data_IF_477742728711
#
_entry.id   IF_477742728711
#
_cell.length_a   1.000
_cell.length_b   1.000
_cell.length_c   1.000
_cell.angle_alpha   90.00
_cell.angle_beta   90.00
_cell.angle_gamma   90.00
#
_symmetry.space_group_name_H-M   'P 1'
#
loop_
_entity.id
_entity.type
_entity.pdbx_description
1 polymer ?
#
# COMPACT_ATOMS: atom_id res chain seq x y z
N UNK A 1 -42.08 -72.52 -27.90
CA UNK A 1 -41.79 -71.04 -28.73
C UNK A 1 -41.64 -70.34 -27.35
N UNK A 2 -40.68 -68.90 -27.58
CA UNK A 2 -40.20 -69.02 -26.37
C UNK A 2 -40.89 -67.56 -26.14
N UNK A 3 -40.99 -66.54 -24.79
CA UNK A 3 -42.03 -66.13 -23.87
C UNK A 3 -41.38 -64.40 -24.57
N UNK A 4 -42.28 -63.37 -24.68
CA UNK A 4 -41.50 -62.12 -25.11
C UNK A 4 -41.83 -61.02 -23.82
N UNK A 5 -40.87 -61.29 -22.85
CA UNK A 5 -41.26 -60.62 -21.46
C UNK A 5 -39.64 -59.65 -21.20
N UNK A 6 -38.60 -59.76 -21.56
CA UNK A 6 -37.82 -59.49 -21.09
C UNK A 6 -37.05 -58.12 -22.01
N UNK A 7 -37.41 -57.84 -23.19
CA UNK A 7 -36.89 -56.70 -24.03
C UNK A 7 -37.13 -55.34 -23.70
N UNK A 8 -38.82 -55.26 -23.05
CA UNK A 8 -39.00 -53.78 -22.39
C UNK A 8 -38.59 -53.04 -21.32
N UNK A 9 -38.57 -53.96 -20.51
CA UNK A 9 -38.02 -53.64 -18.46
C UNK A 9 -36.95 -53.32 -19.38
N UNK A 10 -35.59 -53.75 -20.01
CA UNK A 10 -34.16 -53.57 -20.08
C UNK A 10 -33.97 -52.35 -20.89
N UNK A 11 -35.04 -52.01 -21.87
CA UNK A 11 -34.77 -50.48 -22.45
C UNK A 11 -34.99 -49.21 -21.74
N UNK A 12 -36.20 -49.79 -20.60
CA UNK A 12 -37.24 -48.80 -19.74
C UNK A 12 -36.07 -48.23 -18.92
N UNK A 13 -35.32 -49.42 -18.12
CA UNK A 13 -34.35 -49.32 -16.93
C UNK A 13 -33.17 -48.29 -17.51
N UNK A 14 -32.58 -48.68 -18.91
CA UNK A 14 -31.28 -48.17 -19.53
C UNK A 14 -31.86 -46.71 -19.73
N UNK A 15 -32.65 -46.37 -20.30
CA UNK A 15 -33.37 -44.87 -20.75
C UNK A 15 -33.17 -44.07 -19.44
N UNK A 16 -33.97 -44.85 -18.25
CA UNK A 16 -34.02 -44.24 -16.57
C UNK A 16 -32.75 -43.92 -16.33
N UNK A 17 -31.48 -45.32 -16.26
CA UNK A 17 -30.24 -44.82 -15.75
C UNK A 17 -29.47 -43.52 -16.64
N UNK A 18 -30.23 -43.38 -18.10
CA UNK A 18 -29.05 -42.52 -18.99
C UNK A 18 -29.72 -41.07 -17.99
N UNK A 19 -30.84 -41.13 -17.94
CA UNK A 19 -31.41 -39.46 -17.43
C UNK A 19 -31.04 -39.20 -16.16
N UNK A 20 -30.87 -40.33 -15.48
CA UNK A 20 -29.97 -39.97 -14.18
C UNK A 20 -28.73 -39.37 -13.81
N UNK A 21 -27.87 -40.35 -14.79
CA UNK A 21 -26.48 -40.04 -14.95
C UNK A 21 -26.38 -38.50 -15.82
N UNK A 22 -27.21 -38.07 -16.33
CA UNK A 22 -27.03 -36.58 -17.00
C UNK A 22 -27.78 -35.84 -15.87
N UNK A 23 -29.16 -35.88 -15.47
CA UNK A 23 -29.39 -34.88 -14.05
C UNK A 23 -28.17 -34.98 -13.31
N UNK A 24 -27.43 -36.00 -12.82
CA UNK A 24 -26.34 -35.85 -11.72
C UNK A 24 -25.24 -35.11 -11.80
N UNK A 25 -25.25 -34.99 -13.72
CA UNK A 25 -24.13 -34.24 -13.86
C UNK A 25 -24.47 -32.54 -14.56
N UNK A 26 -25.74 -32.62 -14.97
CA UNK A 26 -26.13 -31.27 -15.28
C UNK A 26 -26.60 -30.41 -14.22
N UNK A 27 -27.01 -31.19 -12.77
CA UNK A 27 -27.45 -30.01 -11.58
C UNK A 27 -26.13 -29.56 -11.27
N UNK A 28 -25.27 -30.45 -10.93
CA UNK A 28 -23.84 -29.83 -10.24
C UNK A 28 -23.25 -28.62 -11.14
N UNK A 29 -23.39 -28.65 -12.53
CA UNK A 29 -22.99 -27.69 -13.31
C UNK A 29 -23.86 -26.34 -13.19
N UNK A 30 -24.77 -26.78 -13.31
CA UNK A 30 -25.87 -25.12 -13.05
C UNK A 30 -25.76 -24.77 -11.67
N UNK A 31 -25.86 -25.60 -10.44
CA UNK A 31 -25.65 -25.18 -9.01
C UNK A 31 -23.91 -24.39 -9.05
N UNK A 32 -23.11 -24.93 -9.73
CA UNK A 32 -21.86 -24.24 -9.39
C UNK A 32 -21.96 -22.93 -10.65
N UNK A 33 -22.81 -22.94 -11.85
CA UNK A 33 -23.02 -21.61 -12.45
C UNK A 33 -23.24 -20.70 -12.09
N UNK A 34 -24.25 -20.81 -10.95
CA UNK A 34 -26.08 -20.19 -10.20
C UNK A 34 -24.55 -19.65 -8.74
N UNK A 35 -23.66 -20.35 -8.44
CA UNK A 35 -22.68 -19.91 -7.34
C UNK A 35 -21.48 -19.00 -7.38
N UNK A 36 -20.82 -19.43 -9.08
CA UNK A 36 -20.05 -19.06 -9.29
C UNK A 36 -20.02 -17.97 -10.26
N UNK A 37 -21.49 -17.43 -11.22
CA UNK A 37 -21.29 -16.77 -11.85
C UNK A 37 -21.86 -14.87 -11.23
N UNK A 38 -22.41 -15.31 -9.81
CA UNK A 38 -22.96 -14.38 -8.98
C UNK A 38 -21.34 -13.69 -8.40
N UNK A 39 -20.61 -14.45 -7.90
CA UNK A 39 -19.23 -14.39 -7.76
C UNK A 39 -18.35 -13.61 -8.46
N UNK A 40 -18.17 -14.35 -9.76
CA UNK A 40 -17.51 -13.50 -10.73
C UNK A 40 -18.08 -12.08 -11.19
N UNK A 41 -19.66 -12.23 -11.40
CA UNK A 41 -19.85 -10.80 -11.54
C UNK A 41 -20.18 -9.56 -10.79
N UNK A 42 -20.47 -10.34 -9.01
CA UNK A 42 -19.87 -9.39 -8.16
C UNK A 42 -18.21 -9.09 -8.13
N UNK A 43 -17.24 -10.07 -8.46
CA UNK A 43 -16.27 -9.80 -8.46
C UNK A 43 -15.72 -8.89 -9.68
N UNK A 44 -16.81 -9.08 -10.93
CA UNK A 44 -16.37 -7.90 -11.81
C UNK A 44 -17.06 -6.68 -11.86
N UNK A 45 -18.20 -6.15 -10.73
CA UNK A 45 -18.45 -5.42 -10.53
C UNK A 45 -17.92 -4.73 -8.99
N UNK A 46 -16.79 -5.01 -8.76
CA UNK A 46 -16.33 -4.58 -7.57
C UNK A 46 -14.63 -4.48 -8.36
N UNK A 47 -14.58 -4.79 -9.07
CA UNK A 47 -13.18 -5.02 -9.83
C UNK A 47 -13.78 -3.33 -10.68
N UNK A 48 -14.08 -2.70 -10.91
CA UNK A 48 -14.24 -1.32 -11.89
C UNK A 48 -12.57 -2.14 -12.93
N UNK A 49 -13.29 -2.32 -14.35
CA UNK A 49 -12.15 -2.60 -15.24
C UNK A 49 -11.76 -1.55 -15.31
N UNK A 50 -10.02 -1.50 -15.13
CA UNK A 50 -9.00 -0.38 -15.01
C UNK A 50 -9.41 0.36 -16.93
N UNK A 51 -10.18 1.89 -16.44
CA UNK A 51 -10.14 2.17 -17.89
C UNK A 51 -8.87 2.29 -18.61
N UNK A 52 -8.83 2.66 -19.64
CA UNK A 52 -7.57 2.62 -20.17
C UNK A 52 -6.57 3.39 -19.47
N UNK A 53 -5.28 3.43 -19.10
CA UNK A 53 -4.73 3.66 -18.20
C UNK A 53 -4.56 5.44 -18.89
N UNK A 54 -4.98 6.69 -18.64
CA UNK A 54 -4.89 7.84 -19.41
C UNK A 54 -3.33 8.09 -19.78
N UNK A 55 -2.98 7.96 -21.39
CA UNK A 55 -1.76 7.13 -21.88
C UNK A 55 -0.85 8.20 -20.79
N UNK A 56 0.34 7.06 -20.78
CA UNK A 56 1.12 7.21 -20.14
C UNK A 56 2.24 8.16 -21.31
N UNK A 57 2.31 9.09 -21.35
CA UNK A 57 3.64 9.72 -22.30
C UNK A 57 4.15 8.36 -22.68
N UNK A 58 4.72 8.59 -23.77
CA UNK A 58 5.27 7.62 -24.47
C UNK A 58 7.12 7.69 -23.95
N UNK A 59 7.61 6.73 -24.36
CA UNK A 59 8.44 6.59 -24.11
C UNK A 59 9.92 7.49 -24.29
N UNK A 60 9.63 8.19 -25.76
CA UNK A 60 10.40 9.11 -26.12
C UNK A 60 10.02 10.64 -25.69
N UNK A 61 9.24 10.66 -24.62
CA UNK A 61 9.19 12.17 -24.27
C UNK A 61 10.66 12.37 -23.52
N UNK A 62 11.21 13.76 -23.38
CA UNK A 62 12.04 14.04 -22.85
C UNK A 62 11.86 13.58 -21.41
N UNK A 63 13.05 13.29 -20.59
CA UNK A 63 13.06 12.83 -19.47
C UNK A 63 12.65 14.03 -18.68
N UNK A 64 11.66 13.95 -18.34
CA UNK A 64 10.67 15.70 -17.63
C UNK A 64 11.14 15.33 -16.35
N UNK A 65 11.52 16.03 -15.70
CA UNK A 65 11.77 16.21 -14.27
C UNK A 65 10.33 16.70 -13.60
N UNK A 66 10.04 16.25 -12.62
CA UNK A 66 9.19 16.69 -11.39
C UNK A 66 9.47 17.59 -10.96
N UNK A 67 8.76 18.71 -11.13
CA UNK A 67 9.59 19.72 -10.28
C UNK A 67 7.85 20.39 -9.76
N UNK A 68 8.14 21.26 -8.11
CA UNK A 68 7.26 21.81 -7.29
C UNK A 68 7.73 21.97 -5.96
N UNK A 69 6.88 22.03 -5.32
CA UNK A 69 6.94 22.48 -3.54
C UNK A 69 6.37 21.37 -2.44
N UNK A 70 7.52 20.63 -2.61
CA UNK A 70 7.52 19.51 -1.34
C UNK A 70 7.34 19.97 0.14
N UNK A 71 5.95 20.31 0.49
CA UNK A 71 5.92 20.62 2.34
C UNK A 71 7.10 21.76 2.65
N UNK A 72 7.16 23.24 1.74
CA UNK A 72 8.03 23.58 1.57
C UNK A 72 9.66 23.44 1.26
N UNK A 73 9.55 22.61 0.67
CA UNK A 73 11.03 21.97 -0.35
C UNK A 73 10.77 22.14 -1.59
N UNK A 74 11.56 23.66 -2.25
CA UNK A 74 11.34 23.30 -3.56
C UNK A 74 12.05 21.72 -4.18
N UNK A 75 11.67 21.04 -5.10
CA UNK A 75 12.12 19.94 -5.66
C UNK A 75 12.27 19.54 -7.33
N UNK A 76 13.56 18.84 -7.75
CA UNK A 76 13.66 18.61 -9.12
C UNK A 76 13.74 17.17 -8.99
N UNK A 77 12.90 16.54 -9.19
CA UNK A 77 12.96 15.15 -9.14
C UNK A 77 12.75 14.68 -10.57
N UNK A 78 13.89 13.47 -10.63
CA UNK A 78 13.90 12.53 -11.95
C UNK A 78 12.57 11.50 -11.82
N UNK A 79 11.88 11.75 -13.05
CA UNK A 79 10.42 11.34 -12.96
C UNK A 79 10.81 9.30 -13.27
N UNK A 80 11.92 8.86 -13.41
CA UNK A 80 12.20 7.70 -12.84
C UNK A 80 12.38 7.17 -11.54
N UNK A 81 12.03 8.40 -10.52
CA UNK A 81 12.02 7.99 -9.18
C UNK A 81 10.83 7.83 -8.73
N UNK A 82 9.78 8.50 -8.91
CA UNK A 82 8.53 8.67 -8.70
C UNK A 82 7.33 8.43 -9.62
N UNK A 83 5.90 7.98 -9.01
CA UNK A 83 5.21 7.55 -9.88
C UNK A 83 3.95 8.15 -9.03
N UNK A 84 2.87 8.16 -9.80
CA UNK A 84 1.63 8.35 -9.53
C UNK A 84 1.53 9.82 -8.60
N UNK A 85 2.14 10.82 -9.36
CA UNK A 85 2.21 12.27 -9.08
C UNK A 85 1.15 12.96 -8.93
N UNK A 86 0.39 13.49 -7.87
CA UNK A 86 -0.82 14.55 -7.70
C UNK A 86 -0.12 15.63 -7.23
N UNK A 87 -0.85 16.59 -7.87
CA UNK A 87 -0.52 18.06 -7.49
C UNK A 87 -1.97 18.64 -6.94
N UNK A 88 -1.52 19.70 -5.92
CA UNK A 88 -2.85 20.07 -4.79
C UNK A 88 -3.42 21.03 -6.72
N UNK A 89 -5.03 20.85 -6.34
CA UNK A 89 -5.69 21.62 -7.17
C UNK A 89 -5.83 20.77 -8.50
N UNK A 90 -5.26 19.31 -8.80
CA UNK A 90 -5.79 18.69 -9.78
C UNK A 90 -7.02 17.79 -9.58
N UNK A 91 -7.39 17.51 -10.55
CA UNK A 91 -8.78 16.30 -10.47
C UNK A 91 -8.37 15.18 -9.92
N UNK A 92 -9.46 15.06 -8.52
CA UNK A 92 -9.30 13.52 -7.81
C UNK A 92 -9.82 12.60 -8.82
N UNK A 93 -9.40 11.48 -8.38
CA UNK A 93 -9.94 10.08 -9.45
C UNK A 93 -11.49 9.88 -9.48
N UNK A 94 -11.76 10.08 -10.60
CA UNK A 94 -13.44 10.28 -11.18
C UNK A 94 -13.77 11.54 -11.46
N UNK A 95 -13.08 12.17 -11.15
CA UNK A 95 -13.05 14.06 -11.65
C UNK A 95 -12.68 14.21 -13.02
N UNK A 96 -13.62 15.19 -14.33
CA UNK A 96 -12.96 15.55 -15.02
C UNK A 96 -12.15 17.11 -14.77
N UNK A 97 -11.44 16.84 -15.50
CA UNK A 97 -10.74 18.44 -15.33
C UNK A 97 -11.42 19.71 -15.75
N UNK A 98 -11.41 20.28 -15.21
CA UNK A 98 -11.65 21.71 -15.39
C UNK A 98 -10.82 22.74 -16.16
N UNK A 99 -10.57 23.29 -17.32
CA UNK A 99 -9.71 24.03 -17.91
C UNK A 99 -8.63 23.11 -18.41
N UNK A 100 -7.46 23.91 -18.75
CA UNK A 100 -6.14 23.62 -19.57
C UNK A 100 -5.48 22.89 -18.22
N UNK A 101 -4.64 21.75 -18.69
CA UNK A 101 -3.06 21.31 -17.67
C UNK A 101 -2.60 22.63 -17.59
N UNK A 102 -1.96 22.45 -15.94
CA UNK A 102 -1.48 23.81 -15.30
C UNK A 102 0.20 23.73 -16.12
N UNK A 103 0.88 24.86 -16.30
CA UNK A 103 2.19 24.61 -16.34
C UNK A 103 2.80 24.15 -14.92
N UNK A 104 3.77 23.66 -14.58
CA UNK A 104 4.18 23.07 -13.32
C UNK A 104 5.16 24.19 -13.03
N UNK A 105 5.81 24.80 -11.66
CA UNK A 105 6.56 25.82 -11.59
C UNK A 105 7.05 24.98 -10.36
N UNK A 106 7.78 25.67 -9.48
CA UNK A 106 8.57 25.42 -8.01
C UNK A 106 7.32 25.65 -6.80
N UNK A 107 6.01 26.71 -7.24
CA UNK A 107 5.66 27.02 -6.41
C UNK A 107 4.38 26.06 -6.39
N UNK A 108 4.26 25.35 -7.63
CA UNK A 108 3.09 24.15 -7.56
C UNK A 108 3.12 22.88 -6.59
N UNK A 109 2.22 22.55 -5.75
CA UNK A 109 2.27 22.26 -4.69
C UNK A 109 2.44 20.89 -5.11
N UNK A 110 3.40 20.19 -4.92
CA UNK A 110 2.90 18.41 -4.36
C UNK A 110 2.28 18.57 -3.93
N UNK A 111 1.39 17.22 -3.74
CA UNK A 111 0.30 16.98 -2.93
C UNK A 111 0.65 15.10 -2.46
N UNK A 112 1.11 14.82 -3.56
CA UNK A 112 1.52 13.29 -3.15
C UNK A 112 2.12 12.34 -4.36
N UNK A 113 2.79 11.54 -4.01
CA UNK A 113 3.38 10.28 -4.87
C UNK A 113 4.01 9.00 -4.23
N UNK A 114 4.31 8.36 -5.17
CA UNK A 114 5.01 6.91 -4.56
C UNK A 114 6.47 6.89 -5.11
N UNK A 115 7.47 6.01 -4.10
CA UNK A 115 8.93 6.26 -4.48
C UNK A 115 9.13 4.47 -4.59
N UNK A 116 9.92 4.00 -5.12
CA UNK A 116 10.60 2.85 -4.76
C UNK A 116 11.82 2.90 -4.53
N UNK A 117 12.41 2.23 -3.57
CA UNK A 117 13.92 2.55 -3.32
C UNK A 117 14.78 1.05 -2.21
N UNK A 118 15.88 0.67 -3.06
CA UNK A 118 16.35 -0.45 -2.41
C UNK A 118 17.27 -0.05 -1.07
N UNK A 119 16.70 -1.13 -0.47
CA UNK A 119 17.58 -1.08 1.29
C UNK A 119 18.77 -1.68 1.40
N UNK A 120 19.78 -1.52 1.10
CA UNK A 120 20.35 -0.25 2.01
C UNK A 120 20.81 0.76 1.60
N UNK A 121 20.90 0.66 -0.10
CA UNK A 121 21.53 1.40 -0.66
C UNK A 121 21.06 2.72 -1.13
N UNK A 122 19.97 2.76 -0.84
CA UNK A 122 18.35 3.66 -1.39
C UNK A 122 18.67 3.90 -3.27
N UNK A 123 19.03 3.15 -3.92
CA UNK A 123 18.81 2.58 -5.23
C UNK A 123 17.44 2.79 -5.79
N UNK A 124 17.16 3.68 -6.74
CA UNK A 124 15.78 3.63 -7.81
C UNK A 124 15.34 3.45 -8.86
N UNK A 125 14.70 3.28 -9.42
CA UNK A 125 14.39 2.86 -10.50
C UNK A 125 14.85 3.73 -11.55
N UNK A 126 15.99 4.11 -11.95
CA UNK A 126 16.38 5.10 -12.74
C UNK A 126 17.46 4.44 -13.72
N UNK A 127 17.78 3.12 -13.67
CA UNK A 127 19.10 2.32 -14.33
C UNK A 127 17.90 1.26 -14.96
N UNK A 128 18.59 0.74 -15.65
CA UNK A 128 17.74 -0.94 -15.94
C UNK A 128 18.43 -1.92 -15.28
N UNK A 129 19.36 -1.82 -14.50
CA UNK A 129 19.50 -3.02 -13.75
C UNK A 129 18.48 -2.57 -12.36
N UNK A 130 18.86 -1.71 -12.02
CA UNK A 130 17.60 -1.15 -10.93
C UNK A 130 16.69 -2.05 -11.13
N UNK A 131 15.84 -1.81 -12.69
CA UNK A 131 14.19 -2.08 -12.75
C UNK A 131 15.01 -3.43 -12.89
N UNK A 132 15.42 -4.15 -13.24
CA UNK A 132 15.55 -5.61 -13.69
C UNK A 132 15.29 -6.45 -12.17
N UNK A 133 16.29 -5.58 -11.40
CA UNK A 133 16.34 -6.17 -9.58
C UNK A 133 15.13 -5.95 -8.81
N UNK A 134 14.35 -5.12 -9.19
CA UNK A 134 13.36 -4.57 -8.37
C UNK A 134 12.31 -5.81 -8.97
N UNK A 135 12.05 -5.87 -10.24
CA UNK A 135 11.17 -6.68 -11.12
C UNK A 135 11.70 -8.62 -10.51
N UNK A 136 12.69 -8.52 -10.33
CA UNK A 136 12.52 -10.33 -9.52
C UNK A 136 12.12 -10.77 -8.79
N UNK A 137 11.39 -8.98 -7.31
CA UNK A 137 11.31 -9.13 -6.36
C UNK A 137 9.31 -9.06 -6.13
N UNK A 138 9.29 -8.51 -7.48
CA UNK A 138 7.96 -7.71 -7.51
C UNK A 138 6.75 -8.37 -7.67
N UNK A 139 5.43 -9.11 -7.12
CA UNK A 139 4.44 -9.71 -6.52
C UNK A 139 3.90 -10.66 -7.91
N UNK A 140 3.65 -9.42 -9.03
CA UNK A 140 3.51 -9.61 -10.41
C UNK A 140 3.98 -9.74 -11.45
N UNK A 141 5.65 -10.09 -10.97
CA UNK A 141 6.46 -10.56 -12.00
C UNK A 141 6.84 -12.20 -12.08
N UNK A 142 6.23 -13.23 -12.68
CA UNK A 142 6.19 -14.47 -12.66
C UNK A 142 7.72 -14.86 -13.03
N UNK A 143 7.55 -16.61 -12.30
CA UNK A 143 7.67 -17.09 -10.89
C UNK A 143 8.29 -16.66 -10.14
N UNK A 144 8.26 -15.62 -9.18
CA UNK A 144 9.08 -15.16 -8.38
C UNK A 144 9.46 -16.56 -7.36
N UNK A 145 10.83 -17.15 -7.78
CA UNK A 145 11.59 -18.02 -7.13
C UNK A 145 10.98 -18.20 -5.16
N UNK A 146 10.36 -19.55 -4.88
CA UNK A 146 10.23 -19.70 -4.03
C UNK A 146 11.00 -19.25 -2.43
N UNK A 147 10.93 -18.36 -1.79
CA UNK A 147 11.98 -17.82 -0.79
C UNK A 147 12.67 -16.42 -1.30
N UNK A 148 12.64 -16.05 -2.38
CA UNK A 148 12.72 -14.36 -2.71
C UNK A 148 11.95 -13.33 -1.74
N UNK A 149 10.55 -13.82 -1.58
CA UNK A 149 9.70 -12.54 -0.99
C UNK A 149 9.92 -12.14 0.05
N UNK A 150 10.74 -13.45 0.70
CA UNK A 150 11.25 -12.95 2.25
C UNK A 150 12.00 -12.45 2.34
N UNK A 151 13.09 -12.17 1.41
CA UNK A 151 14.68 -11.23 1.07
C UNK A 151 14.40 -9.86 0.25
N UNK A 152 13.15 -9.62 0.00
CA UNK A 152 12.64 -8.56 -0.96
C UNK A 152 13.10 -7.27 -0.48
N UNK A 153 14.45 -6.50 -0.71
CA UNK A 153 14.88 -5.12 0.05
C UNK A 153 14.23 -4.18 -0.86
N UNK A 154 13.26 -4.37 -1.20
CA UNK A 154 12.39 -3.11 -2.08
C UNK A 154 11.48 -2.38 -1.23
N UNK A 155 11.99 -1.57 -0.86
CA UNK A 155 10.84 -0.62 -0.21
C UNK A 155 9.93 0.05 -0.64
N UNK A 156 8.64 0.17 -0.52
CA UNK A 156 7.49 1.23 -1.42
C UNK A 156 7.08 2.13 -0.69
N UNK A 157 7.79 3.16 -0.67
CA UNK A 157 7.62 5.00 -0.26
C UNK A 157 6.30 5.77 -0.81
N UNK A 158 6.10 6.49 0.05
CA UNK A 158 5.10 7.50 -0.39
C UNK A 158 4.78 8.39 0.53
N UNK A 159 4.80 9.73 -0.22
CA UNK A 159 4.74 11.01 0.20
C UNK A 159 3.01 11.57 -0.11
N UNK A 160 3.09 12.13 1.18
CA UNK A 160 2.32 13.33 1.17
C UNK A 160 2.34 14.65 2.02
N UNK A 161 1.88 15.55 1.54
CA UNK A 161 2.74 17.10 1.50
C UNK A 161 1.22 18.03 0.85
N UNK A 162 1.41 19.38 0.97
CA UNK A 162 0.51 20.44 0.66
C UNK A 162 -0.84 19.60 1.29
N UNK A 163 -2.45 19.95 0.39
CA UNK A 163 -3.26 19.43 0.72
C UNK A 163 -3.55 18.31 1.53
N UNK A 164 -2.76 17.31 1.22
CA UNK A 164 -2.95 15.74 1.93
C UNK A 164 -2.33 15.71 3.32
N UNK A 165 -1.54 16.80 3.10
CA UNK A 165 -0.50 16.43 4.68
C UNK A 165 -1.36 16.89 5.48
N UNK A 166 -1.66 15.29 6.52
CA UNK A 166 -2.39 15.73 7.82
C UNK A 166 -2.05 17.12 8.74
N UNK A 167 -0.75 17.68 9.25
CA UNK A 167 -0.63 18.69 9.65
C UNK A 167 -0.07 18.71 10.88
N UNK A 168 0.86 19.44 11.47
CA UNK A 168 2.04 19.51 12.19
C UNK A 168 1.32 18.18 13.70
N UNK A 169 2.14 17.46 14.19
CA UNK A 169 1.72 16.82 15.20
C UNK A 169 0.74 15.62 15.13
N UNK A 170 0.35 15.51 13.58
CA UNK A 170 -0.53 14.00 13.92
C UNK A 170 -0.27 13.11 14.11
N UNK A 171 0.88 12.34 14.39
CA UNK A 171 1.46 11.32 15.06
C UNK A 171 0.89 11.31 16.61
N UNK A 172 1.42 12.40 16.95
CA UNK A 172 1.04 12.56 18.75
C UNK A 172 -0.34 12.46 18.80
N UNK A 173 -1.40 12.93 17.65
CA UNK A 173 -2.87 12.39 17.81
C UNK A 173 -3.01 11.72 17.45
N UNK A 174 -2.68 10.73 16.62
CA UNK A 174 -2.39 9.24 16.44
C UNK A 174 -2.66 8.27 17.86
N UNK A 175 -1.01 8.46 17.90
CA UNK A 175 -0.61 7.79 18.96
C UNK A 175 -1.96 7.90 20.12
N UNK A 176 -2.52 9.02 20.67
CA UNK A 176 -3.60 9.36 22.15
C UNK A 176 -5.11 8.80 21.14
N UNK A 177 -5.10 8.71 19.67
CA UNK A 177 -6.26 8.19 19.41
C UNK A 177 -6.08 6.57 19.66
N UNK A 178 -5.60 6.45 19.64
CA UNK A 178 -4.90 5.04 19.73
C UNK A 178 -5.07 4.08 20.82
N UNK A 179 -3.92 4.89 21.93
CA UNK A 179 -3.45 4.20 23.36
C UNK A 179 -4.59 5.14 24.79
N UNK A 180 -5.56 5.98 23.85
CA UNK A 180 -6.42 7.24 25.01
C UNK A 180 -7.51 5.95 25.20
N UNK A 181 -8.12 5.48 26.35
CA UNK A 181 -9.13 4.74 26.78
C UNK A 181 -9.57 3.86 26.14
N UNK A 182 -9.01 2.42 25.84
CA UNK A 182 -9.06 1.60 25.01
C UNK A 182 -10.40 0.97 25.14
N UNK A 183 -10.99 1.25 26.30
CA UNK A 183 -12.51 1.01 27.38
C UNK A 183 -13.65 1.37 26.17
N UNK A 184 -13.66 2.71 25.41
CA UNK A 184 -14.19 3.03 24.80
C UNK A 184 -14.24 2.60 23.23
N UNK A 185 -13.30 1.85 22.91
CA UNK A 185 -12.84 0.81 21.10
C UNK A 185 -13.65 -0.03 21.20
N UNK A 186 -14.23 -0.84 20.82
CA UNK A 186 -15.23 -1.71 19.79
C UNK A 186 -14.17 -2.84 20.40
N UNK A 187 -14.85 -3.73 21.03
CA UNK A 187 -14.30 -5.01 21.08
C UNK A 187 -13.50 -5.84 20.37
N UNK A 188 -12.13 -6.07 20.48
CA UNK A 188 -11.07 -6.53 19.29
C UNK A 188 -10.93 -5.59 18.84
N UNK A 189 -10.75 -4.49 19.10
CA UNK A 189 -10.00 -3.53 18.66
C UNK A 189 -9.28 -2.78 19.80
N UNK A 190 -9.28 -2.45 20.60
CA UNK A 190 -8.86 -2.36 22.10
C UNK A 190 -7.60 -2.84 22.05
N UNK A 191 -6.39 -2.22 22.42
CA UNK A 191 -5.45 -1.98 22.55
C UNK A 191 -4.65 -1.91 23.78
N UNK A 192 -3.95 -3.19 23.90
CA UNK A 192 -2.81 -3.04 25.59
C UNK A 192 -1.50 -2.70 25.31
N UNK A 193 -0.90 -2.32 25.91
CA UNK A 193 0.56 -2.05 25.69
C UNK A 193 1.10 -4.12 26.54
N UNK A 194 2.48 -4.07 25.89
CA UNK A 194 3.11 -5.74 25.72
C UNK A 194 4.65 -5.27 25.66
N UNK A 195 5.30 -6.25 26.48
CA UNK A 195 6.98 -5.48 26.08
C UNK A 195 7.43 -6.03 24.71
N UNK A 196 7.84 -4.81 24.09
CA UNK A 196 8.56 -5.31 22.96
C UNK A 196 10.01 -5.59 22.81
N UNK A 197 9.85 -6.57 21.84
CA UNK A 197 11.09 -7.18 21.63
C UNK A 197 12.44 -6.36 20.59
N UNK A 198 11.28 -5.45 20.33
CA UNK A 198 12.20 -4.25 19.20
C UNK A 198 12.98 -3.27 20.11
N UNK A 199 14.23 -2.26 20.13
CA UNK A 199 14.50 -1.84 20.88
C UNK A 199 14.27 -0.44 20.25
N UNK A 200 13.53 -0.01 21.76
CA UNK A 200 12.82 1.52 21.02
C UNK A 200 11.99 1.59 20.11
N UNK A 201 11.20 0.46 20.75
CA UNK A 201 9.24 0.55 20.20
C UNK A 201 8.62 0.24 21.41
N UNK A 202 7.81 1.10 21.64
CA UNK A 202 6.63 0.50 22.26
C UNK A 202 5.75 -0.47 21.92
N UNK A 203 5.19 -1.32 21.78
CA UNK A 203 4.08 -2.76 21.20
C UNK A 203 3.06 -2.24 21.76
N UNK A 204 2.08 -2.39 21.56
CA UNK A 204 0.27 -2.68 21.28
C UNK A 204 -0.16 -3.55 20.69
N UNK A 205 -1.27 -4.77 21.33
CA UNK A 205 -1.91 -5.52 20.75
C UNK A 205 -3.26 -5.60 20.96
N UNK A 206 -4.11 -6.22 20.14
CA UNK A 206 -5.20 -6.49 20.41
C UNK A 206 -6.00 -6.89 21.28
N UNK A 207 -6.56 -6.32 22.55
CA UNK A 207 -7.12 -7.10 23.74
C UNK A 207 -8.16 -8.36 23.52
N UNK A 208 -7.85 -9.41 24.02
CA UNK A 208 -8.55 -10.43 24.73
C UNK A 208 -9.02 -11.76 22.84
N UNK A 209 -9.68 -12.30 23.46
CA UNK A 209 -9.84 -13.40 22.26
C UNK A 209 -11.82 -13.41 21.42
N UNK A 210 -11.53 -13.72 20.68
CA UNK A 210 -13.03 -13.80 19.60
C UNK A 210 -13.77 -15.11 20.36
N UNK A 211 -15.22 -14.65 20.93
CA UNK A 211 -15.85 -15.91 21.55
C UNK A 211 -16.20 -17.06 20.78
N UNK A 212 -16.05 -16.70 19.48
CA UNK A 212 -16.57 -17.58 18.30
C UNK A 212 -15.74 -18.71 18.12
N UNK A 213 -14.82 -18.36 17.83
CA UNK A 213 -13.43 -19.00 17.01
C UNK A 213 -12.90 -19.46 18.40
N UNK A 214 -12.37 -18.82 19.67
CA UNK A 214 -11.82 -18.59 20.44
C UNK A 214 -10.39 -18.21 20.37
N UNK A 215 -10.11 -17.73 18.98
CA UNK A 215 -8.68 -16.88 19.13
C UNK A 215 -8.31 -15.52 19.30
N UNK A 216 -7.20 -15.65 19.52
CA UNK A 216 -6.58 -13.85 20.02
C UNK A 216 -7.12 -12.80 18.69
N UNK A 217 -7.87 -11.86 19.25
CA UNK A 217 -8.23 -10.71 18.02
C UNK A 217 -7.13 -10.36 17.32
N UNK A 218 -5.80 -10.31 17.72
CA UNK A 218 -4.77 -9.96 17.32
C UNK A 218 -4.93 -10.70 15.85
N UNK A 219 -5.02 -11.91 15.70
CA UNK A 219 -4.53 -12.85 14.76
C UNK A 219 -6.14 -12.87 13.85
N UNK A 220 -6.74 -12.57 13.88
CA UNK A 220 -8.20 -13.27 13.32
C UNK A 220 -8.73 -12.32 12.42
N UNK A 221 -8.30 -11.25 12.46
CA UNK A 221 -9.20 -9.89 11.41
C UNK A 221 -8.38 -9.81 9.80
N UNK A 222 -8.54 -8.99 9.34
CA UNK A 222 -7.93 -8.62 7.99
C UNK A 222 -7.32 -6.54 8.90
N UNK A 223 -6.59 -6.00 9.22
CA UNK A 223 -6.09 -5.36 9.30
C UNK A 223 -5.24 -5.38 11.18
N UNK A 224 -5.60 -7.02 11.74
CA UNK A 224 -4.81 -7.12 12.96
C UNK A 224 -3.50 -7.57 12.25
N UNK A 225 -2.80 -6.90 13.94
CA UNK A 225 -1.47 -6.19 13.71
C UNK A 225 -0.72 -5.96 14.75
N UNK A 226 0.41 -6.13 14.84
CA UNK A 226 0.92 -5.23 15.73
C UNK A 226 1.67 -4.55 15.69
N UNK A 227 0.80 -3.26 16.75
CA UNK A 227 1.20 -1.63 16.48
C UNK A 227 2.11 -1.36 17.70
N UNK A 228 3.29 -0.62 16.49
CA UNK A 228 4.21 0.00 17.12
C UNK A 228 4.17 1.43 17.11
N UNK A 229 4.89 2.01 18.06
CA UNK A 229 5.20 3.70 18.50
C UNK A 229 6.67 3.85 19.03
N UNK A 230 7.19 4.74 18.40
CA UNK A 230 8.63 5.37 18.91
C UNK A 230 8.56 6.74 18.98
N UNK A 231 8.53 7.26 20.59
CA UNK A 231 8.68 7.92 21.05
C UNK A 231 10.09 9.60 21.24
N UNK A 232 10.63 10.08 20.94
CA UNK A 232 11.79 10.87 20.95
C UNK A 232 12.17 11.27 21.62
N UNK A 233 12.99 11.87 22.66
CA UNK A 233 13.65 12.47 23.60
C UNK A 233 13.03 13.30 24.05
N UNK A 234 12.22 14.26 23.38
CA UNK A 234 10.93 15.23 23.80
C UNK A 234 10.10 14.73 24.08
N UNK A 235 9.71 13.81 23.91
CA UNK A 235 8.59 12.71 24.60
C UNK A 235 7.26 12.91 23.40
N UNK A 236 7.55 13.50 22.29
CA UNK A 236 6.95 13.43 21.48
C UNK A 236 6.93 12.31 20.45
N UNK A 237 5.59 11.48 19.52
CA UNK A 237 5.77 10.42 18.86
C UNK A 237 6.11 10.87 17.55
N UNK A 238 7.58 10.21 17.24
CA UNK A 238 8.16 10.61 16.02
C UNK A 238 7.67 9.05 15.00
N UNK A 239 7.67 8.13 15.05
CA UNK A 239 7.28 7.00 14.01
C UNK A 239 6.21 5.80 14.71
N UNK A 240 5.30 6.11 13.40
CA UNK A 240 4.15 5.14 13.82
C UNK A 240 4.55 3.15 12.75
N UNK A 241 4.35 2.27 13.30
CA UNK A 241 4.30 1.24 12.52
C UNK A 241 3.49 0.26 13.01
N UNK A 242 2.99 -0.39 12.04
CA UNK A 242 1.90 -0.91 11.81
C UNK A 242 2.15 -2.66 10.94
N UNK A 243 2.37 -3.66 11.51
CA UNK A 243 2.53 -5.03 11.33
C UNK A 243 1.82 -5.80 11.01
N UNK A 244 1.12 -6.31 9.67
CA UNK A 244 -0.39 -6.67 9.44
C UNK A 244 0.14 -8.36 9.45
N UNK A 245 -0.49 -9.39 10.57
CA UNK A 245 -0.63 -10.87 10.05
C UNK A 245 -0.84 -11.07 8.78
N UNK A 246 -0.87 -12.08 8.20
CA UNK A 246 -1.57 -12.84 7.47
C UNK A 246 -2.74 -13.58 8.15
N UNK A 247 -3.90 -13.10 7.39
CA UNK A 247 -4.81 -14.02 8.17
C UNK A 247 -5.03 -14.92 8.35
N UNK A 248 -5.35 -15.89 9.41
CA UNK A 248 -5.31 -16.88 9.93
C UNK A 248 -3.85 -17.20 10.31
N UNK A 249 -3.42 -16.99 10.48
CA UNK A 249 -1.33 -17.03 10.77
C UNK A 249 -1.01 -15.92 11.68
N UNK A 250 0.12 -16.65 12.82
CA UNK A 250 0.98 -15.72 13.65
C UNK A 250 2.76 -14.82 12.25
N UNK A 251 2.18 -15.20 11.01
CA UNK A 251 3.36 -14.68 10.30
C UNK A 251 2.91 -12.98 9.90
N UNK A 252 3.65 -12.12 10.32
CA UNK A 252 3.86 -10.84 9.66
C UNK A 252 3.84 -11.05 8.00
N UNK A 253 2.94 -10.49 7.46
CA UNK A 253 2.30 -9.94 5.71
C UNK A 253 3.46 -9.18 5.75
N UNK A 254 3.33 -7.95 5.89
CA UNK A 254 3.92 -6.58 5.77
C UNK A 254 4.05 -5.94 6.85
N UNK A 255 5.17 -4.84 7.07
CA UNK A 255 5.09 -3.57 7.71
C UNK A 255 4.89 -2.48 7.50
N UNK A 256 3.83 -1.56 7.70
CA UNK A 256 4.36 0.16 7.22
C UNK A 256 4.50 0.94 8.14
N UNK A 257 5.49 1.76 8.23
CA UNK A 257 6.16 2.43 8.96
C UNK A 257 5.85 4.18 8.69
N UNK A 258 5.25 4.97 9.37
CA UNK A 258 5.12 6.63 9.21
C UNK A 258 5.43 7.09 10.27
N UNK A 259 6.26 8.39 9.63
CA UNK A 259 6.92 9.30 9.97
C UNK A 259 7.04 10.46 9.66
N UNK A 260 7.10 11.75 10.32
CA UNK A 260 7.02 13.36 9.74
C UNK A 260 8.25 13.39 9.67
N UNK A 261 8.32 14.74 8.62
CA UNK A 261 9.64 15.68 7.80
C UNK A 261 9.81 16.85 9.34
N UNK A 262 8.76 17.16 10.24
CA UNK A 262 8.74 18.27 10.58
C UNK A 262 10.31 18.73 11.42
N UNK A 263 11.29 17.44 11.72
CA UNK A 263 11.87 18.16 12.02
C UNK A 263 13.09 18.89 11.15
N UNK A 264 12.79 18.82 10.07
CA UNK A 264 13.36 19.42 8.80
C UNK A 264 12.77 20.51 8.52
N UNK A 265 11.80 21.18 9.00
CA UNK A 265 10.80 22.13 8.90
C UNK A 265 10.13 21.78 7.68
N UNK A 266 10.08 20.56 7.28
CA UNK A 266 9.21 20.23 5.91
C UNK A 266 7.43 19.63 6.54
N UNK A 267 6.46 20.26 5.90
CA UNK A 267 5.21 19.57 5.97
C UNK A 267 4.77 18.43 5.03
N UNK A 268 5.48 17.44 5.37
CA UNK A 268 5.44 15.88 4.88
C UNK A 268 5.08 15.10 5.59
N UNK A 269 4.50 14.01 5.25
CA UNK A 269 3.82 12.81 5.77
C UNK A 269 4.87 11.71 4.73
N UNK A 270 5.66 10.87 5.57
CA UNK A 270 6.05 9.80 4.85
C UNK A 270 5.97 8.19 5.35
N UNK A 271 5.37 7.84 4.35
CA UNK A 271 4.87 6.08 4.63
C UNK A 271 5.68 5.17 4.13
N UNK A 272 6.34 4.52 4.78
CA UNK A 272 7.06 3.52 3.75
C UNK A 272 6.28 1.74 4.46
N UNK A 273 6.03 1.02 3.09
CA UNK A 273 6.19 -0.36 3.11
C UNK A 273 6.90 -1.18 2.87
N UNK A 274 7.47 -2.40 3.98
CA UNK A 274 8.47 -3.21 3.71
C UNK A 274 8.08 -4.40 4.61
N UNK A 275 9.08 -5.59 4.17
CA UNK A 275 8.92 -7.04 5.08
C UNK A 275 8.80 -6.91 6.26
N UNK A 276 8.58 -7.85 6.53
CA UNK A 276 8.79 -7.88 8.00
C UNK A 276 10.60 -8.11 8.70
N UNK A 277 11.23 -8.81 8.26
CA UNK A 277 12.49 -9.18 8.21
C UNK A 277 13.04 -7.97 8.61
N UNK A 278 12.89 -6.88 7.70
CA UNK A 278 13.53 -5.66 7.70
C UNK A 278 12.75 -4.79 9.10
N UNK A 279 11.79 -4.93 10.12
CA UNK A 279 11.59 -4.43 10.81
C UNK A 279 12.64 -3.83 11.79
N UNK A 280 13.53 -5.01 12.20
CA UNK A 280 14.31 -4.05 13.14
C UNK A 280 15.69 -3.29 13.20
N UNK A 281 15.53 -3.03 11.61
CA UNK A 281 16.26 -2.03 10.81
C UNK A 281 15.35 -0.48 10.58
N UNK A 282 14.52 -0.61 11.40
CA UNK A 282 13.61 0.66 10.97
C UNK A 282 13.58 2.23 11.59
N UNK A 283 14.90 2.12 12.36
CA UNK A 283 15.47 3.60 12.66
C UNK A 283 16.72 3.69 11.44
N UNK A 284 17.05 2.83 11.10
CA UNK A 284 18.26 3.18 9.78
C UNK A 284 17.50 3.18 8.64
N UNK A 285 15.98 2.92 8.19
CA UNK A 285 15.17 2.72 7.29
C UNK A 285 14.21 4.37 6.95
N UNK A 286 14.48 4.84 8.38
CA UNK A 286 13.93 5.72 8.15
C UNK A 286 14.86 6.96 8.10
N UNK A 287 16.15 6.90 8.66
CA UNK A 287 17.10 8.04 8.86
C UNK A 287 16.90 7.98 7.09
N UNK A 288 18.18 6.74 6.05
CA UNK A 288 18.16 6.55 4.53
C UNK A 288 17.14 7.39 3.86
N UNK A 289 15.69 6.97 4.31
CA UNK A 289 14.36 7.43 3.36
C UNK A 289 14.47 8.86 3.26
N UNK A 290 14.68 9.56 5.01
CA UNK A 290 14.63 10.67 5.23
C UNK A 290 15.47 11.68 4.69
N UNK A 291 16.40 11.30 4.38
CA UNK A 291 17.88 11.64 3.64
C UNK A 291 17.67 11.67 2.42
N UNK A 292 17.36 10.81 1.56
CA UNK A 292 17.22 10.24 0.15
C UNK A 292 16.19 11.48 -0.41
N UNK A 293 14.94 11.47 0.29
CA UNK A 293 14.19 12.26 -0.09
C UNK A 293 15.01 13.81 -0.19
N UNK A 294 15.52 14.26 1.42
CA UNK A 294 16.35 15.96 1.12
C UNK A 294 17.06 15.25 -0.25
N UNK A 295 17.49 14.85 -0.67
CA UNK A 295 18.62 14.91 -1.65
C UNK A 295 17.04 15.63 -3.35
N UNK A 296 16.10 15.45 -3.25
CA UNK A 296 14.96 16.11 -4.20
C UNK A 296 15.38 17.64 -3.98
N UNK A 297 15.88 18.51 -3.03
CA UNK A 297 15.83 19.65 -2.98
C UNK A 297 17.04 19.82 -4.70
N UNK A 298 16.07 21.16 -4.64
CA UNK A 298 16.58 22.01 -5.64
C UNK A 298 17.33 23.38 -5.14
N UNK A 299 18.74 23.50 -4.92
CA UNK A 299 19.11 25.15 -4.23
C UNK A 299 19.07 26.20 -5.31
N UNK A 300 19.14 25.24 -6.41
CA UNK A 300 19.80 26.77 -7.26
C UNK A 300 18.14 27.72 -7.25
N UNK A 301 16.96 27.70 -7.15
CA UNK A 301 15.94 28.23 -7.77
C UNK A 301 16.34 29.08 -6.02
N UNK A 302 16.74 29.01 -5.19
CA UNK A 302 16.51 29.65 -3.74
C UNK A 302 17.25 30.76 -4.09
N UNK A 303 18.31 30.91 -5.20
CA UNK A 303 19.45 31.52 -5.40
C UNK A 303 19.03 33.08 -6.19
N UNK A 304 18.19 32.60 -7.18
CA UNK A 304 17.43 33.47 -8.39
C UNK A 304 16.50 34.58 -7.95
N UNK A 305 16.14 33.87 -6.64
CA UNK A 305 14.66 34.74 -6.27
C UNK A 305 14.92 36.00 -5.35
N UNK A 306 16.79 35.43 -4.66
CA UNK A 306 16.82 36.35 -4.13
C UNK A 306 18.48 37.59 -4.85
N UNK A 307 18.30 37.11 -5.75
CA UNK A 307 19.06 37.95 -6.49
C UNK A 307 17.96 38.98 -7.69
N UNK A 308 17.29 38.65 -8.36
CA UNK A 308 15.95 39.35 -8.42
C UNK A 308 15.07 40.27 -7.81
N UNK A 309 15.58 39.97 -6.53
CA UNK A 309 14.54 41.23 -5.62
C UNK A 309 15.48 42.55 -5.12
N UNK A 310 16.52 42.31 -5.87
CA UNK A 310 17.66 43.32 -5.46
C UNK A 310 17.52 44.43 -6.74
N UNK A 311 17.58 44.39 -7.91
CA UNK A 311 17.85 44.70 -9.42
C UNK A 311 16.33 46.13 -9.74
N UNK A 312 15.83 45.94 -8.19
CA UNK A 312 14.26 47.20 -8.57
C UNK A 312 14.45 48.32 -7.37
N UNK A 313 15.40 48.89 -7.45
CA UNK A 313 15.40 50.60 -6.67
C UNK A 313 16.20 51.51 -6.82
#
# INVERSE_FOLDING_TARGET
MTSPSNNNETKARQKRGRWVIVMALIVPILLCAVVFLPVIYVGALNLGTPGPIPGLRTADSPREYVIGDLGGMPVKIDHGIVRYIEYDGDPRPGEKRKGPWPTRTYASRLSSFLFYVRYPDMGSLTSEDMKADFERYHPLSRPIEYGLRHKNPWLTGGIQSGSSYPGHGFLDRLYQATTSHPEKQIVGSQLVPLTSEIPGLELFVDLGTDPISGEPWRYLSIGSGDTYFHRGPSGKTTTFIHCNYRSGTRNYASCSQDWSMESFDLNIWVSVLYIPALLPQWQDIQLKVSQFILTFNNPEVVASDLTGSNAGR
#
